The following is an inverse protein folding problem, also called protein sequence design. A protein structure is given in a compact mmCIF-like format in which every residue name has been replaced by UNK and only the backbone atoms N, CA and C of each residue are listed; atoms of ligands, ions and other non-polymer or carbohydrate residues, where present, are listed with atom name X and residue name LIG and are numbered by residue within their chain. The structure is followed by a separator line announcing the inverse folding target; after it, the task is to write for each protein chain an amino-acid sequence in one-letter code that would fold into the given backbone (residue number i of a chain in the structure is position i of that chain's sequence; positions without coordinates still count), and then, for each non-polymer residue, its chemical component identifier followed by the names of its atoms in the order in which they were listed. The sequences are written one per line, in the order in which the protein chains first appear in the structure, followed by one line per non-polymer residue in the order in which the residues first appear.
data_IF_660258185738
#
_entry.id   IF_660258185738
#
_cell.length_a   1.000
_cell.length_b   1.000
_cell.length_c   1.000
_cell.angle_alpha   90.00
_cell.angle_beta   90.00
_cell.angle_gamma   90.00
#
_symmetry.space_group_name_H-M   'P 1'
#
loop_
_entity.id
_entity.type
_entity.pdbx_description
1 polymer ?
#
# COMPACT_ATOMS: atom_id res chain seq x y z
N UNK A 1 -31.81 -26.45 73.38
CA UNK A 1 -31.84 -25.91 72.29
C UNK A 1 -31.35 -25.37 71.83
N UNK A 2 -30.81 -25.50 70.11
CA UNK A 2 -29.37 -25.46 69.86
C UNK A 2 -29.62 -23.97 68.97
N UNK A 3 -28.21 -23.16 69.45
CA UNK A 3 -27.89 -22.23 68.78
C UNK A 3 -28.16 -22.42 67.21
N UNK A 4 -28.45 -21.01 66.78
CA UNK A 4 -28.73 -21.13 64.90
C UNK A 4 -28.66 -19.26 65.09
N UNK A 5 -27.99 -18.52 65.40
CA UNK A 5 -28.09 -17.30 64.84
C UNK A 5 -26.44 -16.87 64.43
N UNK A 6 -26.05 -15.64 63.68
CA UNK A 6 -25.40 -15.36 62.96
C UNK A 6 -24.23 -16.62 61.98
N UNK A 7 -24.79 -16.57 60.70
CA UNK A 7 -23.93 -16.80 59.72
C UNK A 7 -24.73 -16.18 58.07
N UNK A 8 -25.66 -15.65 58.06
CA UNK A 8 -26.50 -15.41 57.37
C UNK A 8 -26.54 -13.51 56.67
N UNK A 9 -25.20 -13.16 56.77
CA UNK A 9 -25.38 -11.39 56.63
C UNK A 9 -23.74 -11.15 56.40
N UNK A 10 -22.87 -12.01 55.77
CA UNK A 10 -21.77 -12.06 55.04
C UNK A 10 -21.20 -12.31 54.16
N UNK A 11 -22.07 -12.99 53.32
CA UNK A 11 -21.97 -13.91 51.77
C UNK A 11 -22.90 -12.83 50.57
N UNK A 12 -23.88 -12.30 50.78
CA UNK A 12 -24.35 -10.95 50.11
C UNK A 12 -24.29 -9.67 50.04
N UNK A 13 -23.20 -9.15 50.67
CA UNK A 13 -21.80 -7.99 50.74
C UNK A 13 -21.10 -8.04 49.77
N UNK A 14 -20.15 -9.65 49.37
CA UNK A 14 -19.06 -9.87 48.47
C UNK A 14 -19.78 -9.77 47.45
N UNK A 15 -20.67 -10.33 46.43
CA UNK A 15 -21.58 -10.22 45.34
C UNK A 15 -21.40 -8.72 44.84
N UNK A 16 -21.86 -7.65 45.69
CA UNK A 16 -22.07 -6.69 45.00
C UNK A 16 -21.00 -5.96 44.98
N UNK A 17 -19.58 -5.80 45.76
CA UNK A 17 -18.57 -5.24 45.88
C UNK A 17 -17.69 -5.89 44.51
N UNK A 18 -17.96 -6.68 43.96
CA UNK A 18 -17.43 -6.89 42.42
C UNK A 18 -17.88 -6.97 41.28
N UNK A 19 -18.86 -6.67 41.33
CA UNK A 19 -19.31 -6.01 40.36
C UNK A 19 -19.35 -4.40 40.28
N UNK A 20 -18.64 -3.47 40.67
CA UNK A 20 -18.56 -2.12 40.76
C UNK A 20 -16.80 -1.79 39.91
N UNK A 21 -15.70 -2.84 40.12
CA UNK A 21 -14.82 -2.99 39.92
C UNK A 21 -14.32 -2.41 38.45
N UNK A 22 -13.99 -1.61 38.59
CA UNK A 22 -13.91 -0.40 36.71
C UNK A 22 -12.18 -1.67 36.67
N UNK A 23 -12.43 -1.95 35.40
CA UNK A 23 -11.36 -2.48 34.80
C UNK A 23 -10.32 -1.27 34.01
N UNK A 24 -9.02 -1.62 34.11
CA UNK A 24 -7.66 -0.56 33.69
C UNK A 24 -6.98 -1.32 32.74
N UNK A 25 -7.18 -0.98 31.09
CA UNK A 25 -6.81 -1.31 30.34
C UNK A 25 -5.28 -0.51 29.67
N UNK A 26 -4.52 -1.56 29.57
CA UNK A 26 -3.24 -1.32 28.51
C UNK A 26 -3.90 -1.28 27.18
N UNK A 27 -2.81 -1.01 26.35
CA UNK A 27 -3.22 -0.93 25.19
C UNK A 27 -2.97 -2.64 24.35
N UNK A 28 -3.51 -2.88 23.67
CA UNK A 28 -3.82 -4.34 23.16
C UNK A 28 -2.86 -4.36 22.01
N UNK A 29 -1.89 -3.86 21.67
CA UNK A 29 -1.02 -4.06 20.77
C UNK A 29 0.13 -3.52 20.69
N UNK A 30 0.92 -4.26 20.00
CA UNK A 30 2.68 -3.76 20.34
C UNK A 30 2.71 -2.63 19.34
N UNK A 31 3.61 -2.01 19.61
CA UNK A 31 4.17 -0.51 18.96
C UNK A 31 3.56 0.60 19.50
N UNK A 32 3.93 1.61 18.03
CA UNK A 32 3.67 3.27 19.17
C UNK A 32 2.56 3.38 17.55
N UNK A 33 1.47 4.09 18.67
CA UNK A 33 0.38 4.71 18.08
C UNK A 33 0.54 6.21 17.18
N UNK A 34 -0.06 6.01 16.17
CA UNK A 34 0.31 6.77 14.93
C UNK A 34 2.15 6.90 14.07
N UNK A 35 2.18 5.97 14.64
CA UNK A 35 3.85 5.21 13.30
C UNK A 35 3.39 3.84 13.05
N UNK A 36 3.10 2.93 13.91
CA UNK A 36 3.16 1.34 13.84
C UNK A 36 1.74 0.93 13.68
N UNK A 37 1.10 1.38 14.25
CA UNK A 37 -0.72 1.17 13.91
C UNK A 37 -1.25 2.56 14.75
N UNK A 38 -2.40 2.73 13.66
CA UNK A 38 -3.46 3.81 13.75
C UNK A 38 -4.97 2.88 14.15
N UNK A 39 -5.82 3.82 15.12
CA UNK A 39 -7.36 3.75 15.26
C UNK A 39 -7.65 4.32 14.32
N UNK A 40 -8.58 3.51 13.71
CA UNK A 40 -9.29 3.32 12.05
C UNK A 40 -10.81 3.93 12.51
N UNK A 41 -11.79 2.81 13.57
CA UNK A 41 -12.51 3.21 13.67
C UNK A 41 -12.58 2.47 15.18
N UNK A 42 -14.00 3.73 16.08
CA UNK A 42 -13.90 3.47 17.68
C UNK A 42 -15.37 2.66 17.60
N UNK A 43 -16.10 2.48 18.56
CA UNK A 43 -17.36 1.90 19.09
C UNK A 43 -18.24 3.10 18.62
N UNK A 44 -19.40 2.23 17.75
CA UNK A 44 -20.20 3.42 16.98
C UNK A 44 -21.68 3.62 18.69
N UNK A 45 -21.75 4.88 19.04
CA UNK A 45 -22.68 5.34 19.76
C UNK A 45 -24.33 5.57 19.37
N UNK A 46 -24.56 5.32 17.99
CA UNK A 46 -25.58 5.99 17.26
C UNK A 46 -26.32 4.41 16.83
N UNK A 47 -27.05 4.26 17.64
CA UNK A 47 -27.72 2.30 17.13
C UNK A 47 -28.94 2.65 15.96
N UNK A 48 -28.72 4.31 15.74
CA UNK A 48 -30.07 4.25 14.95
C UNK A 48 -29.41 3.80 13.01
N UNK A 49 -30.38 3.03 12.20
CA UNK A 49 -29.65 2.60 11.40
C UNK A 49 -28.69 4.15 9.67
N UNK A 50 -28.34 3.29 9.79
CA UNK A 50 -27.20 4.47 8.38
C UNK A 50 -27.12 5.72 9.68
N UNK A 51 -26.98 5.55 10.90
CA UNK A 51 -26.09 6.51 11.48
C UNK A 51 -25.10 6.19 12.34
N UNK A 52 -24.43 7.01 12.18
CA UNK A 52 -22.72 6.84 12.94
C UNK A 52 -22.24 7.99 13.93
N UNK A 53 -21.72 7.57 15.23
CA UNK A 53 -20.69 8.52 16.32
C UNK A 53 -20.22 7.92 16.61
N UNK A 54 -18.62 8.16 16.30
CA UNK A 54 -17.90 7.38 17.91
C UNK A 54 -17.88 8.11 19.06
N UNK A 55 -17.05 7.78 20.04
CA UNK A 55 -17.42 8.80 21.55
C UNK A 55 -17.02 10.14 21.75
N UNK A 56 -16.33 10.62 20.25
CA UNK A 56 -16.73 12.36 20.51
C UNK A 56 -17.72 12.88 19.46
N UNK A 57 -18.84 12.27 19.19
CA UNK A 57 -19.31 12.39 18.51
C UNK A 57 -19.11 12.46 16.95
N UNK A 58 -17.64 12.43 16.76
CA UNK A 58 -17.33 12.21 15.36
C UNK A 58 -17.59 10.91 14.60
N UNK A 59 -17.22 10.99 13.43
CA UNK A 59 -17.50 10.24 12.11
C UNK A 59 -16.08 8.92 12.18
N UNK A 60 -15.28 8.48 12.94
CA UNK A 60 -14.35 8.07 13.36
C UNK A 60 -15.00 6.60 13.83
N UNK A 61 -15.82 5.91 12.32
CA UNK A 61 -16.70 4.72 12.91
C UNK A 61 -17.29 4.10 11.68
N UNK A 62 -18.62 2.89 12.21
CA UNK A 62 -19.30 3.00 10.95
C UNK A 62 -20.48 1.99 11.45
N UNK A 63 -21.81 1.75 11.50
CA UNK A 63 -22.62 1.51 11.50
C UNK A 63 -22.72 0.05 11.60
N UNK A 64 -23.17 0.43 13.39
CA UNK A 64 -23.20 -1.07 14.16
C UNK A 64 -21.88 -1.62 14.62
N UNK A 65 -20.64 -0.84 14.50
CA UNK A 65 -19.35 -1.26 14.87
C UNK A 65 -19.42 -1.50 17.02
N UNK A 66 -18.61 -2.16 17.14
CA UNK A 66 -18.63 -2.48 18.27
C UNK A 66 -17.37 -2.53 19.48
N UNK A 67 -16.82 -2.53 18.53
CA UNK A 67 -14.79 -2.23 18.78
C UNK A 67 -14.01 -0.98 18.61
N UNK A 68 -13.26 -1.20 18.86
CA UNK A 68 -12.42 -0.10 18.48
C UNK A 68 -11.08 -1.36 17.60
N UNK A 69 -10.52 -0.30 16.40
CA UNK A 69 -9.91 -1.04 15.41
C UNK A 69 -8.19 -0.58 15.42
N UNK A 70 -7.91 -1.42 15.63
CA UNK A 70 -5.98 -0.95 15.89
C UNK A 70 -5.77 -1.22 14.10
N UNK A 71 -5.46 -0.57 13.76
CA UNK A 71 -4.82 -0.93 12.25
C UNK A 71 -3.45 -0.90 11.43
N UNK A 72 -2.93 -1.83 11.42
CA UNK A 72 -1.46 -2.04 10.74
C UNK A 72 -1.39 -1.04 9.49
N UNK A 73 -0.37 -1.03 9.47
CA UNK A 73 0.37 0.05 8.01
C UNK A 73 -0.43 -0.84 6.81
N UNK A 74 -0.05 -2.11 6.60
CA UNK A 74 0.18 -3.20 5.70
C UNK A 74 0.35 -4.24 6.04
N UNK A 75 -0.21 -5.32 4.82
CA UNK A 75 0.24 -6.93 4.89
C UNK A 75 1.62 -7.27 5.20
N UNK A 76 2.41 -6.76 4.68
CA UNK A 76 3.59 -6.60 4.55
C UNK A 76 4.50 -6.54 5.85
N UNK A 77 3.70 -5.87 7.54
CA UNK A 77 3.77 -5.39 8.63
C UNK A 77 3.57 -7.03 9.22
N UNK A 78 1.71 -6.84 8.93
CA UNK A 78 1.53 -8.19 9.51
C UNK A 78 2.36 -9.70 9.54
N UNK A 79 3.07 -9.43 7.88
CA UNK A 79 3.72 -10.70 7.68
C UNK A 79 5.50 -10.68 8.73
N UNK A 80 5.56 -9.53 9.51
CA UNK A 80 6.70 -8.91 9.89
C UNK A 80 6.27 -9.39 11.99
N UNK A 81 5.00 -9.90 11.97
CA UNK A 81 4.58 -10.59 13.10
C UNK A 81 4.68 -9.00 14.36
N UNK A 82 3.36 -8.54 14.50
CA UNK A 82 2.91 -7.78 14.88
C UNK A 82 1.79 -8.62 16.42
N UNK A 83 2.80 -7.97 17.68
CA UNK A 83 2.34 -8.92 18.70
C UNK A 83 0.53 -7.80 19.09
N UNK A 84 -0.57 -9.09 19.51
CA UNK A 84 -1.79 -8.90 19.89
C UNK A 84 -1.46 -9.11 21.72
N UNK A 85 -1.80 -7.82 22.42
CA UNK A 85 -1.04 -7.87 24.20
C UNK A 85 -2.13 -7.63 24.87
N UNK A 86 -2.43 -8.62 25.86
CA UNK A 86 -3.51 -8.80 26.82
C UNK A 86 -3.19 -7.03 27.12
N UNK A 87 -4.98 -6.82 27.17
CA UNK A 87 -5.05 -5.37 27.70
C UNK A 87 -5.20 -5.06 29.60
N UNK A 88 -5.31 -6.13 29.90
CA UNK A 88 -5.74 -6.40 31.44
C UNK A 88 -5.37 -7.53 31.80
N UNK A 89 -4.86 -8.04 33.05
CA UNK A 89 -4.83 -9.35 33.89
C UNK A 89 -5.90 -10.21 34.17
N UNK A 90 -5.82 -11.52 33.41
CA UNK A 90 -7.20 -12.17 33.45
C UNK A 90 -6.59 -13.70 32.99
N UNK A 91 -8.00 -14.90 33.00
CA UNK A 91 -7.83 -16.10 32.00
C UNK A 91 -8.68 -16.26 31.05
N UNK A 92 -7.56 -16.49 30.23
CA UNK A 92 -8.47 -16.71 28.52
C UNK A 92 -9.33 -17.80 28.89
N UNK A 93 -10.54 -17.89 28.33
CA UNK A 93 -11.72 -18.26 28.82
C UNK A 93 -12.10 -18.92 27.03
N UNK A 94 -11.28 -18.67 25.81
CA UNK A 94 -12.00 -18.92 24.45
C UNK A 94 -10.82 -18.43 23.35
N UNK A 95 -10.20 -19.62 22.16
CA UNK A 95 -9.58 -19.77 21.75
C UNK A 95 -9.80 -19.57 20.11
N UNK A 96 -9.90 -19.25 19.31
CA UNK A 96 -10.24 -19.38 17.52
C UNK A 96 -8.85 -18.94 16.74
N UNK A 97 -8.21 -20.15 16.32
CA UNK A 97 -6.77 -19.61 15.94
C UNK A 97 -6.62 -20.61 14.34
N UNK A 98 -7.85 -20.88 13.95
CA UNK A 98 -7.65 -21.92 12.44
C UNK A 98 -8.20 -21.40 11.14
N UNK A 99 -9.00 -20.24 11.10
CA UNK A 99 -9.28 -19.53 9.82
C UNK A 99 -8.27 -18.62 9.18
N UNK A 100 -8.29 -18.65 7.78
CA UNK A 100 -7.66 -17.64 6.69
C UNK A 100 -7.74 -16.32 7.60
N UNK A 101 -6.36 -15.91 7.07
CA UNK A 101 -6.38 -14.64 7.95
C UNK A 101 -5.74 -13.34 7.22
N UNK A 102 -5.86 -13.79 5.81
CA UNK A 102 -5.14 -12.51 4.28
C UNK A 102 -6.21 -12.04 4.04
N UNK A 103 -8.04 -11.80 4.29
CA UNK A 103 -8.61 -11.53 3.80
C UNK A 103 -8.94 -9.80 3.37
N UNK A 104 -9.15 -9.40 2.35
CA UNK A 104 -9.48 -8.03 1.93
C UNK A 104 -10.59 -7.44 1.31
N UNK A 105 -11.68 -8.05 2.16
CA UNK A 105 -12.92 -8.27 1.56
C UNK A 105 -13.59 -8.00 2.91
N UNK A 106 -14.55 -7.06 3.19
CA UNK A 106 -16.00 -7.21 4.16
C UNK A 106 -16.35 -7.92 4.07
N UNK A 107 -17.17 -9.10 4.10
CA UNK A 107 -18.33 -10.25 4.22
C UNK A 107 -18.43 -10.66 5.91
N UNK A 108 -19.61 -9.32 6.29
CA UNK A 108 -20.18 -9.66 7.43
C UNK A 108 -20.36 -10.54 8.01
N UNK A 109 -20.81 -11.58 7.60
CA UNK A 109 -20.99 -13.74 8.09
C UNK A 109 -19.86 -14.23 8.51
N UNK A 110 -18.76 -13.30 8.31
CA UNK A 110 -17.31 -13.61 8.66
C UNK A 110 -17.22 -13.19 10.17
N UNK A 111 -17.75 -12.42 10.99
CA UNK A 111 -17.71 -11.76 12.08
C UNK A 111 -15.94 -11.50 12.47
N UNK A 112 -15.88 -12.16 13.89
CA UNK A 112 -14.21 -11.61 14.30
C UNK A 112 -13.23 -12.65 13.48
N UNK A 113 -13.43 -13.96 12.78
CA UNK A 113 -12.64 -14.57 12.49
C UNK A 113 -12.02 -15.26 13.58
N UNK A 114 -10.45 -15.56 13.57
CA UNK A 114 -9.90 -16.13 14.90
C UNK A 114 -9.98 -15.14 15.73
N UNK A 115 -10.33 -15.41 17.31
CA UNK A 115 -10.05 -14.46 18.16
C UNK A 115 -10.05 -14.83 19.13
N UNK A 116 -9.10 -14.45 20.53
CA UNK A 116 -9.24 -14.91 22.15
C UNK A 116 -10.02 -13.96 22.49
N UNK A 117 -10.66 -14.55 23.84
CA UNK A 117 -11.53 -14.48 24.81
C UNK A 117 -10.81 -14.34 26.27
N UNK A 118 -10.93 -13.11 26.86
CA UNK A 118 -10.24 -12.98 28.58
C UNK A 118 -11.05 -12.92 29.32
N UNK A 119 -11.48 -13.27 30.22
CA UNK A 119 -12.28 -12.99 31.51
C UNK A 119 -10.86 -11.93 32.83
N UNK A 120 -11.46 -11.21 32.68
CA UNK A 120 -10.75 -10.45 34.19
C UNK A 120 -11.76 -10.34 35.44
N UNK A 121 -11.23 -10.20 36.41
CA UNK A 121 -11.91 -9.33 37.67
C UNK A 121 -13.60 -8.96 37.37
N UNK A 122 -13.95 -8.37 38.66
CA UNK A 122 -15.15 -7.83 38.41
C UNK A 122 -16.33 -8.35 36.96
N UNK A 123 -16.39 -8.99 36.77
CA UNK A 123 -17.06 -9.60 35.84
C UNK A 123 -16.86 -8.79 34.12
N UNK A 124 -15.73 -8.41 34.09
CA UNK A 124 -15.04 -7.98 32.73
C UNK A 124 -14.83 -8.85 31.42
N UNK A 125 -14.59 -8.75 30.75
CA UNK A 125 -14.13 -9.68 29.29
C UNK A 125 -13.97 -8.67 27.77
N UNK A 126 -12.65 -9.15 27.77
CA UNK A 126 -11.81 -8.01 26.55
C UNK A 126 -11.79 -9.54 25.02
N UNK A 127 -12.05 -9.22 24.11
CA UNK A 127 -12.39 -9.72 23.12
C UNK A 127 -11.29 -9.08 21.92
N UNK A 128 -10.40 -9.95 21.45
CA UNK A 128 -9.09 -9.69 20.28
C UNK A 128 -8.96 -10.34 19.21
N UNK A 129 -10.22 -9.89 18.04
CA UNK A 129 -10.58 -10.12 16.92
C UNK A 129 -9.42 -10.26 15.68
N UNK A 130 -9.59 -10.41 14.60
CA UNK A 130 -9.20 -10.61 13.22
C UNK A 130 -7.37 -10.99 13.33
N UNK A 131 -7.17 -12.47 14.52
CA UNK A 131 -5.76 -12.91 14.92
C UNK A 131 -5.43 -13.30 13.26
N UNK A 132 -4.50 -13.70 13.75
CA UNK A 132 -3.48 -14.41 12.46
C UNK A 132 -3.61 -15.90 12.88
N UNK A 133 -3.26 -16.95 11.81
CA UNK A 133 -3.87 -18.13 11.66
C UNK A 133 -2.95 -18.70 12.65
N UNK A 134 -2.64 -20.06 13.14
CA UNK A 134 -1.68 -20.72 14.09
C UNK A 134 -0.93 -19.65 14.60
N UNK A 135 -1.28 -18.66 15.00
CA UNK A 135 -0.77 -17.14 15.94
C UNK A 135 -0.68 -17.60 17.61
N UNK A 136 -1.96 -18.01 18.26
CA UNK A 136 -2.39 -17.59 19.62
C UNK A 136 -1.11 -18.65 19.90
N UNK A 137 -0.46 -18.07 21.42
CA UNK A 137 0.47 -17.95 22.60
C UNK A 137 -0.50 -18.50 23.94
N UNK A 138 -1.27 -18.90 23.89
CA UNK A 138 -2.49 -18.73 24.67
C UNK A 138 -3.23 -19.64 24.26
N UNK A 139 -3.74 -20.59 25.75
CA UNK A 139 -5.39 -21.50 25.64
C UNK A 139 -6.15 -21.01 26.85
N UNK A 140 -7.19 -21.44 26.69
CA UNK A 140 -8.55 -21.93 27.55
C UNK A 140 -7.75 -22.09 28.69
N UNK A 141 -7.90 -21.49 30.37
CA UNK A 141 -7.39 -21.53 31.38
C UNK A 141 -6.37 -20.86 31.73
N UNK A 142 -5.49 -20.39 30.58
CA UNK A 142 -3.69 -19.95 30.79
C UNK A 142 -4.32 -18.03 31.47
N UNK A 143 -3.25 -17.84 32.43
CA UNK A 143 -3.81 -16.87 33.08
C UNK A 143 -2.56 -15.97 32.12
N UNK A 144 -3.01 -14.83 31.92
CA UNK A 144 -2.14 -13.93 31.47
C UNK A 144 -1.94 -12.37 32.26
N UNK A 145 -1.00 -11.61 32.20
CA UNK A 145 -0.84 -9.76 33.23
C UNK A 145 -1.45 -9.23 31.84
N UNK A 146 -1.57 -7.99 31.97
CA UNK A 146 -1.41 -6.72 31.37
C UNK A 146 -0.09 -6.79 30.41
N UNK A 147 -0.25 -6.74 28.92
CA UNK A 147 0.98 -6.88 28.18
C UNK A 147 1.75 -7.90 27.64
N UNK A 148 1.13 -9.07 28.39
CA UNK A 148 1.39 -10.45 27.76
C UNK A 148 0.92 -10.25 26.02
N UNK A 149 2.06 -10.93 25.43
CA UNK A 149 1.80 -11.48 23.93
C UNK A 149 0.78 -12.71 23.99
N UNK A 150 -0.38 -12.59 23.17
CA UNK A 150 -1.27 -13.65 23.24
C UNK A 150 -1.70 -13.96 21.90
N UNK A 151 -0.87 -13.43 21.25
CA UNK A 151 -1.27 -14.12 19.84
C UNK A 151 -0.56 -13.19 18.34
N UNK A 152 -0.32 -12.93 17.07
CA UNK A 152 -0.17 -12.00 16.01
C UNK A 152 -1.54 -11.21 15.55
N UNK A 153 -1.49 -9.85 15.23
CA UNK A 153 -2.10 -9.77 14.40
C UNK A 153 -2.06 -9.55 12.98
N UNK A 154 -3.48 -10.37 12.64
CA UNK A 154 -4.30 -10.64 10.96
C UNK A 154 -5.10 -10.02 10.45
N UNK A 155 -5.95 -10.77 9.61
CA UNK A 155 -7.33 -10.36 8.58
C UNK A 155 -7.91 -11.69 8.60
N UNK A 156 -8.04 -12.43 9.71
CA UNK A 156 -9.37 -13.13 9.42
C UNK A 156 -10.53 -12.75 9.42
N UNK A 157 -11.65 -13.40 9.03
CA UNK A 157 -12.92 -12.57 9.69
C UNK A 157 -13.14 -11.57 8.63
N UNK A 158 -14.50 -10.82 9.13
CA UNK A 158 -14.79 -9.88 8.45
C UNK A 158 -13.55 -8.65 8.34
N UNK A 159 -12.60 -8.89 7.53
CA UNK A 159 -11.85 -8.00 7.62
C UNK A 159 -11.06 -7.48 6.39
N UNK A 160 -10.23 -6.29 6.32
CA UNK A 160 -10.19 -5.37 4.70
C UNK A 160 -8.77 -5.43 4.80
N UNK A 161 -8.11 -4.83 5.98
CA UNK A 161 -6.92 -4.75 6.45
C UNK A 161 -6.48 -4.90 7.53
N UNK A 162 -5.01 -5.94 7.54
CA UNK A 162 -4.76 -6.20 9.09
C UNK A 162 -4.98 -5.34 10.48
N UNK A 163 -5.72 -6.06 10.91
CA UNK A 163 -6.16 -4.74 12.48
C UNK A 163 -6.37 -5.54 13.31
N UNK A 164 -6.44 -5.35 14.47
CA UNK A 164 -7.10 -5.80 15.94
C UNK A 164 -8.23 -4.87 16.27
N UNK A 165 -8.90 -6.08 15.90
CA UNK A 165 -10.46 -5.59 16.73
C UNK A 165 -10.53 -5.89 18.20
N UNK A 166 -10.76 -4.56 19.07
CA UNK A 166 -11.11 -4.85 20.37
C UNK A 166 -12.35 -4.43 21.15
N UNK A 167 -12.85 -5.29 22.04
CA UNK A 167 -14.43 -5.01 22.06
C UNK A 167 -14.38 -5.33 23.75
N UNK A 168 -14.54 -4.57 24.96
CA UNK A 168 -14.66 -4.91 26.19
C UNK A 168 -16.14 -5.20 26.40
N UNK A 169 -17.01 -6.27 26.99
CA UNK A 169 -17.76 -6.16 27.64
C UNK A 169 -17.88 -6.66 29.07
N UNK A 170 -18.92 -6.26 29.51
CA UNK A 170 -19.69 -7.02 31.26
C UNK A 170 -20.65 -8.06 31.12
N UNK A 171 -20.19 -8.82 31.98
CA UNK A 171 -20.91 -10.31 31.98
C UNK A 171 -22.50 -10.30 31.83
N UNK A 172 -23.06 -9.08 32.11
CA UNK A 172 -24.64 -8.75 31.75
C UNK A 172 -24.64 -8.40 30.00
N UNK A 173 -23.66 -9.23 29.76
CA UNK A 173 -24.03 -9.03 27.70
C UNK A 173 -23.61 -7.27 27.69
N UNK A 174 -23.45 -6.36 28.41
CA UNK A 174 -23.64 -4.81 28.18
C UNK A 174 -21.55 -4.38 27.48
N UNK A 175 -21.95 -4.06 26.34
CA UNK A 175 -20.65 -3.49 25.51
C UNK A 175 -20.38 -2.26 26.42
N UNK A 176 -19.05 -2.35 26.44
CA UNK A 176 -18.82 -0.59 27.17
C UNK A 176 -17.55 -0.30 26.00
N UNK A 177 -17.81 0.86 25.74
CA UNK A 177 -16.43 1.88 24.85
C UNK A 177 -15.38 1.64 26.14
N UNK A 178 -14.37 1.37 25.46
CA UNK A 178 -12.94 1.64 26.58
C UNK A 178 -12.20 2.93 26.52
N UNK A 179 -12.57 3.87 25.41
CA UNK A 179 -12.54 5.40 25.39
C UNK A 179 -13.71 6.22 25.87
N UNK A 180 -15.16 5.94 26.18
CA UNK A 180 -15.96 6.57 27.26
C UNK A 180 -17.63 5.78 27.22
N UNK A 181 -17.97 5.18 28.15
CA UNK A 181 -18.67 4.47 28.49
C UNK A 181 -20.06 5.49 28.76
N UNK A 182 -20.83 5.43 27.65
CA UNK A 182 -21.82 6.70 27.91
C UNK A 182 -22.67 7.07 26.37
N UNK A 183 -23.00 8.00 26.18
CA UNK A 183 -23.14 8.78 25.00
C UNK A 183 -22.48 9.35 24.37
N UNK A 184 -22.01 9.37 23.14
CA UNK A 184 -21.01 10.55 22.33
C UNK A 184 -20.96 11.72 22.99
N UNK A 185 -19.72 12.73 23.16
CA UNK A 185 -19.62 13.77 23.66
C UNK A 185 -20.04 14.06 25.39
N UNK A 186 -20.21 13.10 26.02
CA UNK A 186 -20.18 13.05 27.41
C UNK A 186 -19.17 12.36 27.46
N UNK A 187 -18.66 13.01 28.49
CA UNK A 187 -17.03 11.92 29.25
C UNK A 187 -17.02 11.41 30.18
N UNK A 188 -17.31 10.05 30.47
CA UNK A 188 -17.75 9.36 31.29
C UNK A 188 -16.11 8.74 31.48
N UNK A 189 -15.81 7.96 32.83
CA UNK A 189 -14.17 7.87 32.73
C UNK A 189 -13.62 6.97 32.23
N UNK A 190 -12.51 7.29 30.62
CA UNK A 190 -11.97 5.81 30.07
C UNK A 190 -11.72 4.95 31.06
N UNK A 191 -11.43 4.01 29.86
CA UNK A 191 -10.90 2.86 30.65
C UNK A 191 -9.62 2.00 30.46
N UNK A 192 -8.90 2.96 30.05
CA UNK A 192 -7.47 3.16 29.70
C UNK A 192 -6.58 3.56 30.85
N UNK A 193 -5.35 2.97 31.30
CA UNK A 193 -4.54 3.89 32.25
C UNK A 193 -3.76 4.52 31.64
N UNK A 194 -3.62 4.88 30.03
CA UNK A 194 -2.77 5.53 29.59
C UNK A 194 -4.26 5.94 28.20
N UNK A 195 -5.11 6.94 28.32
CA UNK A 195 -5.76 7.13 27.05
C UNK A 195 -4.92 7.76 25.90
N UNK A 196 -4.99 6.75 24.49
CA UNK A 196 -4.62 7.72 23.37
C UNK A 196 -5.90 8.73 23.06
N UNK A 197 -4.55 9.64 22.45
CA UNK A 197 -5.80 10.71 21.95
C UNK A 197 -6.82 10.42 21.14
N UNK A 198 -7.79 11.36 20.98
CA UNK A 198 -8.45 11.21 19.80
C UNK A 198 -7.85 12.23 18.65
N UNK A 199 -7.37 11.72 17.79
CA UNK A 199 -6.17 12.21 17.05
C UNK A 199 -7.47 12.50 15.64
N UNK A 200 -7.45 13.47 15.65
CA UNK A 200 -8.45 14.09 14.11
C UNK A 200 -7.49 14.76 12.73
N UNK A 201 -5.71 14.87 13.19
CA UNK A 201 -5.28 15.33 12.44
C UNK A 201 -5.27 14.54 10.87
N UNK A 202 -5.08 15.47 10.14
CA UNK A 202 -4.66 14.54 8.36
C UNK A 202 -3.01 14.10 9.17
N UNK A 203 -2.90 12.57 8.30
CA UNK A 203 -1.85 11.81 8.31
C UNK A 203 -1.03 11.29 7.17
N UNK A 204 0.25 11.35 7.02
CA UNK A 204 0.57 10.91 5.97
C UNK A 204 0.89 9.35 6.29
N UNK A 205 0.24 7.95 6.28
CA UNK A 205 0.77 6.60 6.66
C UNK A 205 2.09 6.44 5.79
N UNK A 206 1.96 6.21 4.74
CA UNK A 206 2.87 6.14 3.44
C UNK A 206 2.93 6.81 2.57
N UNK A 207 3.77 6.59 1.66
CA UNK A 207 3.52 6.99 -0.34
C UNK A 207 4.86 6.15 -0.82
N UNK A 208 4.83 6.56 -1.94
CA UNK A 208 5.56 5.86 -3.09
C UNK A 208 5.51 6.25 -4.62
N UNK A 209 6.11 5.40 -5.26
CA UNK A 209 6.58 5.71 -6.84
C UNK A 209 6.56 4.06 -7.44
N UNK A 210 5.36 3.70 -8.19
CA UNK A 210 5.70 2.18 -8.75
C UNK A 210 5.90 2.85 -10.69
N UNK A 211 6.13 1.49 -11.36
CA UNK A 211 6.01 1.50 -12.13
C UNK A 211 4.97 0.76 -13.04
N UNK A 212 4.12 0.22 -12.43
CA UNK A 212 2.56 -0.28 -12.90
C UNK A 212 1.51 0.46 -12.31
N UNK A 213 0.39 0.69 -12.79
CA UNK A 213 -0.71 0.88 -12.46
C UNK A 213 -1.51 -0.14 -11.19
N UNK A 214 -1.42 0.40 -10.03
CA UNK A 214 -2.18 0.01 -8.79
C UNK A 214 -3.40 -0.65 -8.79
N UNK A 215 -3.83 -1.98 -7.85
CA UNK A 215 -4.98 -2.03 -7.65
C UNK A 215 -4.98 -1.95 -5.46
N UNK A 216 -5.93 -1.69 -5.31
CA UNK A 216 -6.34 -1.14 -3.83
C UNK A 216 -5.42 -2.72 -2.99
N UNK A 217 -5.72 -4.06 -3.50
CA UNK A 217 -5.04 -4.87 -2.90
C UNK A 217 -3.63 -4.98 -3.13
N UNK A 218 -2.75 -4.76 -3.90
CA UNK A 218 -1.44 -4.61 -4.21
C UNK A 218 -1.19 -3.49 -3.61
N UNK A 219 -1.69 -2.52 -3.15
CA UNK A 219 -0.81 -1.19 -2.43
C UNK A 219 -0.98 -2.04 -0.88
N UNK A 220 -2.12 -2.34 -0.80
CA UNK A 220 -2.18 -2.99 1.24
C UNK A 220 -0.85 -3.97 1.49
N UNK A 221 -0.55 -4.88 0.44
CA UNK A 221 0.57 -5.88 0.10
C UNK A 221 2.05 -4.61 0.42
N UNK A 222 2.03 -3.49 0.55
CA UNK A 222 3.14 -3.01 0.25
C UNK A 222 4.37 -3.31 -0.62
N UNK A 223 3.67 -2.81 -1.45
CA UNK A 223 4.38 -3.08 -2.83
C UNK A 223 5.86 -2.67 -2.71
N UNK A 224 7.29 -3.23 -2.88
CA UNK A 224 8.76 -2.58 -3.21
C UNK A 224 8.77 -1.66 -4.40
N UNK A 225 9.24 -0.54 -3.58
CA UNK A 225 9.31 0.66 -4.88
C UNK A 225 9.96 0.08 -6.21
N UNK A 226 10.20 0.48 -7.21
CA UNK A 226 11.31 0.48 -8.31
C UNK A 226 12.81 1.07 -7.94
N UNK A 227 13.90 0.58 -7.85
CA UNK A 227 15.07 1.49 -8.12
C UNK A 227 15.58 2.39 -8.83
N UNK A 228 14.67 2.20 -10.04
CA UNK A 228 14.70 3.01 -11.27
C UNK A 228 13.28 3.03 -11.82
N UNK A 229 13.34 4.21 -12.94
CA UNK A 229 11.94 4.29 -14.06
C UNK A 229 13.16 3.84 -15.30
N UNK A 230 13.03 2.72 -16.13
CA UNK A 230 13.72 3.04 -17.35
C UNK A 230 12.66 2.60 -18.73
N UNK A 231 12.96 3.32 -19.82
CA UNK A 231 12.41 2.70 -20.76
C UNK A 231 11.28 1.58 -21.20
N UNK A 232 11.26 0.44 -20.76
CA UNK A 232 10.48 -0.92 -20.59
C UNK A 232 9.74 -0.50 -19.91
N UNK A 233 9.53 0.76 -19.29
CA UNK A 233 8.08 0.70 -18.44
C UNK A 233 7.22 1.53 -19.01
N UNK A 234 5.80 2.07 -18.71
CA UNK A 234 4.79 2.17 -19.73
C UNK A 234 4.31 3.50 -18.75
N UNK A 235 4.42 3.49 -17.43
CA UNK A 235 3.76 4.15 -16.15
C UNK A 235 4.72 4.73 -15.06
N UNK A 236 4.43 5.83 -14.78
CA UNK A 236 5.37 6.33 -13.38
C UNK A 236 3.64 6.70 -12.43
N UNK A 237 3.31 5.66 -11.05
CA UNK A 237 2.34 5.76 -10.72
C UNK A 237 3.23 6.61 -8.99
N UNK A 238 2.54 7.38 -8.43
CA UNK A 238 2.29 8.17 -7.34
C UNK A 238 0.93 7.35 -6.59
N UNK A 239 1.56 6.52 -5.47
CA UNK A 239 0.46 6.41 -4.40
C UNK A 239 0.66 7.27 -3.03
N UNK A 240 -0.42 7.29 -2.13
CA UNK A 240 -0.46 7.63 -0.90
C UNK A 240 -1.18 6.93 -0.08
N UNK A 241 -0.77 6.72 1.31
CA UNK A 241 -1.93 5.65 2.39
C UNK A 241 -1.93 7.25 3.26
N UNK A 242 -3.07 7.46 3.44
CA UNK A 242 -3.23 8.45 4.53
C UNK A 242 -4.82 8.27 5.08
N UNK A 243 -4.44 9.29 6.42
CA UNK A 243 -5.56 9.65 7.35
C UNK A 243 -6.28 11.00 7.60
N UNK A 244 -7.50 10.85 7.94
CA UNK A 244 -7.72 12.14 8.47
C UNK A 244 -8.43 13.12 7.48
N UNK A 245 -9.10 12.82 6.13
CA UNK A 245 -8.98 13.50 5.40
C UNK A 245 -10.49 13.61 5.34
N UNK A 246 -10.91 15.14 5.30
CA UNK A 246 -12.07 15.88 5.41
C UNK A 246 -13.16 15.89 4.01
N UNK A 247 -14.29 15.57 4.30
CA UNK A 247 -15.23 15.99 3.30
C UNK A 247 -15.08 17.31 3.16
N UNK A 248 -15.31 17.70 1.57
CA UNK A 248 -14.53 19.38 0.97
C UNK A 248 -13.09 19.38 1.22
N UNK A 249 -12.30 18.50 1.63
CA UNK A 249 -10.99 18.74 1.34
C UNK A 249 -10.79 18.47 -0.46
N UNK A 250 -9.83 19.45 -1.00
CA UNK A 250 -8.99 19.52 -2.17
C UNK A 250 -8.00 18.71 -2.18
N UNK A 251 -7.95 17.48 -3.00
CA UNK A 251 -6.51 17.01 -3.12
C UNK A 251 -6.16 17.36 -4.53
N UNK A 252 -5.03 17.46 -4.39
CA UNK A 252 -3.84 18.37 -5.87
C UNK A 252 -3.07 17.25 -5.99
N UNK A 253 -2.41 16.76 -7.36
CA UNK A 253 -1.26 16.17 -7.32
C UNK A 253 -0.55 17.14 -8.70
N UNK A 254 0.54 17.23 -8.52
CA UNK A 254 1.67 17.56 -10.02
C UNK A 254 2.69 17.19 -10.13
N UNK A 255 2.46 16.85 -11.34
CA UNK A 255 4.11 16.22 -12.24
C UNK A 255 4.65 17.31 -12.64
N UNK A 256 5.76 17.54 -12.14
CA UNK A 256 6.86 18.79 -12.73
C UNK A 256 8.17 18.24 -13.45
N UNK A 257 8.50 18.42 -14.15
CA UNK A 257 9.86 18.53 -14.12
C UNK A 257 10.90 18.94 -13.62
N UNK A 258 12.16 18.93 -12.69
CA UNK A 258 12.62 19.34 -11.75
C UNK A 258 13.41 20.39 -12.20
N UNK A 259 14.11 20.68 -13.33
CA UNK A 259 15.40 21.43 -14.02
C UNK A 259 15.29 22.61 -14.53
N UNK A 260 13.25 23.12 -14.81
CA UNK A 260 12.78 24.14 -15.42
C UNK A 260 11.21 24.43 -14.78
N UNK A 261 10.93 23.84 -13.61
CA UNK A 261 9.68 23.49 -12.69
C UNK A 261 8.53 23.12 -14.00
N UNK A 262 8.75 22.96 -15.08
CA UNK A 262 7.69 23.01 -15.77
C UNK A 262 6.80 21.88 -15.54
N UNK A 263 5.04 22.00 -15.50
CA UNK A 263 4.61 21.87 -15.38
C UNK A 263 3.99 20.25 -16.39
N UNK A 264 4.69 19.27 -16.14
CA UNK A 264 3.55 17.72 -17.27
C UNK A 264 2.26 17.90 -16.88
N UNK A 265 2.04 17.60 -15.95
CA UNK A 265 0.48 17.07 -15.80
C UNK A 265 -0.05 17.30 -14.28
N UNK A 266 -1.23 17.76 -13.96
CA UNK A 266 -2.30 17.64 -13.02
C UNK A 266 -3.33 17.25 -12.73
N UNK A 267 -3.44 16.70 -11.68
CA UNK A 267 -4.60 16.12 -11.23
C UNK A 267 -5.40 16.81 -10.00
N UNK A 268 -6.55 17.51 -9.95
CA UNK A 268 -7.51 18.15 -8.56
C UNK A 268 -8.76 17.44 -8.78
N UNK A 269 -9.22 17.07 -7.44
CA UNK A 269 -10.31 16.34 -7.23
C UNK A 269 -10.88 16.75 -5.56
N UNK A 270 -12.08 17.30 -5.55
CA UNK A 270 -12.88 16.93 -4.21
C UNK A 270 -12.87 15.70 -3.43
N UNK A 271 -12.97 16.12 -2.20
CA UNK A 271 -13.06 14.76 -1.22
C UNK A 271 -14.84 15.06 -0.97
N UNK A 272 -15.61 14.26 -1.68
CA UNK A 272 -16.87 14.34 -1.70
C UNK A 272 -17.71 13.21 -1.02
N UNK A 273 -17.43 12.58 -0.58
CA UNK A 273 -18.23 11.49 0.13
C UNK A 273 -18.47 11.31 1.54
N UNK A 274 -17.08 10.92 2.31
CA UNK A 274 -17.10 11.04 3.70
C UNK A 274 -15.60 11.70 4.03
N UNK A 275 -15.49 11.65 5.24
CA UNK A 275 -14.28 11.91 6.29
C UNK A 275 -13.83 10.60 5.80
N UNK A 276 -12.10 10.48 5.80
CA UNK A 276 -11.72 9.18 5.30
C UNK A 276 -10.31 9.12 6.15
N UNK A 277 -10.48 7.95 7.08
CA UNK A 277 -9.93 7.43 8.57
C UNK A 277 -8.67 6.72 8.16
N UNK A 278 -8.46 6.86 6.77
CA UNK A 278 -7.77 5.04 6.32
C UNK A 278 -8.18 5.15 4.76
N UNK A 279 -7.47 5.55 4.34
CA UNK A 279 -7.39 5.92 2.49
C UNK A 279 -6.30 5.65 1.79
N UNK A 280 -6.56 5.01 0.94
CA UNK A 280 -5.60 4.86 -0.27
C UNK A 280 -5.80 5.88 -1.91
N UNK A 281 -4.70 6.59 -1.87
CA UNK A 281 -5.25 6.93 -3.47
C UNK A 281 -4.31 6.70 -4.21
N UNK A 282 -4.28 6.91 -5.85
CA UNK A 282 -3.20 6.70 -6.49
C UNK A 282 -3.46 7.83 -7.74
N UNK A 283 -2.22 7.95 -8.44
CA UNK A 283 -2.34 8.10 -10.00
C UNK A 283 -1.34 8.29 -10.87
N UNK A 284 -1.25 8.09 -12.06
CA UNK A 284 -0.25 7.96 -12.99
C UNK A 284 -0.10 8.15 -13.84
N UNK A 285 0.71 8.95 -14.35
CA UNK A 285 1.00 9.39 -15.91
C UNK A 285 2.13 8.16 -16.69
N UNK A 286 1.46 8.13 -18.23
CA UNK A 286 2.46 7.40 -19.01
C UNK A 286 4.22 7.88 -18.70
N UNK A 287 4.70 7.06 -18.81
CA UNK A 287 6.34 7.47 -18.98
C UNK A 287 6.97 8.79 -18.91
N UNK A 288 7.09 9.43 -18.55
CA UNK A 288 7.38 10.48 -19.11
C UNK A 288 9.05 10.60 -19.74
N UNK A 289 9.68 11.52 -21.13
CA UNK A 289 10.58 11.64 -21.25
C UNK A 289 11.74 11.23 -20.13
N UNK A 290 13.41 11.03 -20.74
CA UNK A 290 14.53 11.02 -19.89
C UNK A 290 14.92 12.08 -19.24
N UNK A 291 14.34 12.18 -17.98
CA UNK A 291 14.89 13.91 -16.96
C UNK A 291 14.25 13.29 -15.75
N UNK A 292 15.04 14.43 -14.91
CA UNK A 292 14.55 14.31 -13.50
C UNK A 292 12.92 15.06 -13.34
N UNK A 293 12.15 14.46 -12.67
CA UNK A 293 10.76 14.56 -12.20
C UNK A 293 10.63 14.96 -10.51
N UNK A 294 9.03 15.81 -10.54
CA UNK A 294 8.80 15.96 -9.23
C UNK A 294 7.26 15.61 -8.93
N UNK A 295 7.20 14.18 -8.42
CA UNK A 295 5.70 14.28 -8.09
C UNK A 295 5.37 15.11 -6.26
N UNK A 296 4.50 15.89 -6.83
CA UNK A 296 4.01 17.34 -5.79
C UNK A 296 2.39 16.77 -5.32
N UNK A 297 2.36 16.75 -3.88
CA UNK A 297 1.03 16.29 -3.72
C UNK A 297 0.71 17.20 -2.63
N UNK A 298 -0.80 17.96 -2.80
CA UNK A 298 -1.16 19.06 -1.86
C UNK A 298 -2.66 18.46 -1.54
N UNK A 299 -3.07 19.11 -0.10
CA UNK A 299 -4.94 19.08 0.63
C UNK A 299 -4.59 20.67 0.49
N UNK A 300 -5.93 21.19 0.08
CA UNK A 300 -6.53 22.61 0.12
C UNK A 300 -5.49 23.35 -0.09
N UNK A 301 -4.25 23.15 -0.93
CA UNK A 301 -3.43 24.17 -1.47
C UNK A 301 -2.22 24.19 -0.72
N UNK A 302 -2.29 23.11 0.37
CA UNK A 302 -1.17 23.01 1.37
C UNK A 302 -0.12 21.95 0.49
N UNK A 303 1.18 22.27 0.27
CA UNK A 303 2.16 21.02 -0.20
C UNK A 303 2.14 20.09 1.20
N UNK A 304 1.96 19.07 1.03
CA UNK A 304 2.30 17.60 1.92
C UNK A 304 3.73 16.98 1.52
N UNK A 305 3.57 16.68 0.21
CA UNK A 305 4.74 15.87 -0.23
C UNK A 305 5.47 16.42 -1.91
N UNK A 306 6.59 16.67 -1.65
CA UNK A 306 7.24 16.44 -2.76
C UNK A 306 7.89 14.80 -2.75
N UNK A 307 7.67 14.63 -4.15
CA UNK A 307 8.89 12.93 -4.33
C UNK A 307 9.72 13.23 -5.53
N UNK A 308 10.77 13.28 -5.58
CA UNK A 308 11.54 13.40 -6.99
C UNK A 308 11.97 11.91 -7.61
N UNK A 309 11.82 11.86 -8.86
CA UNK A 309 12.87 10.55 -9.58
C UNK A 309 13.22 10.85 -10.74
N UNK A 310 14.16 10.04 -11.04
CA UNK A 310 14.69 10.05 -12.45
C UNK A 310 14.08 9.31 -13.02
N UNK A 311 13.94 9.56 -14.27
CA UNK A 311 13.76 8.88 -15.80
C UNK A 311 14.89 8.39 -16.22
N UNK A 312 15.35 6.80 -16.27
CA UNK A 312 16.68 6.57 -16.85
C UNK A 312 16.68 6.55 -18.69
N UNK A 313 17.30 7.49 -19.26
CA UNK A 313 17.42 6.87 -20.40
C UNK A 313 18.88 6.23 -20.77
N UNK A 314 19.08 5.96 -20.22
CA UNK A 314 20.93 5.10 -20.07
C UNK A 314 20.39 3.85 -20.72
N UNK A 315 19.06 2.97 -20.84
CA UNK A 315 19.05 1.98 -21.94
C UNK A 315 18.23 2.06 -22.91
N UNK A 316 18.65 3.86 -23.42
CA UNK A 316 18.05 3.76 -24.50
C UNK A 316 19.79 3.61 -24.80
N UNK A 317 19.80 2.82 -26.02
CA UNK A 317 20.96 3.13 -26.56
C UNK A 317 21.33 4.51 -27.15
N UNK A 318 22.25 5.19 -26.65
CA UNK A 318 22.39 6.31 -26.62
C UNK A 318 22.41 6.49 -29.04
N UNK A 319 21.76 7.13 -29.46
CA UNK A 319 21.02 7.60 -30.47
C UNK A 319 23.04 7.94 -31.12
N UNK A 320 24.21 7.27 -31.22
CA UNK A 320 25.31 7.40 -31.31
C UNK A 320 25.44 7.82 -32.69
N UNK A 321 25.14 9.79 -32.47
CA UNK A 321 24.84 10.45 -33.75
C UNK A 321 25.13 9.50 -35.04
N UNK A 322 23.98 9.43 -35.66
CA UNK A 322 23.48 8.91 -36.74
C UNK A 322 24.34 9.10 -37.71
N UNK A 323 25.49 8.23 -38.61
CA UNK A 323 26.30 8.73 -39.57
C UNK A 323 25.69 10.13 -39.94
N UNK A 324 25.97 11.38 -40.53
CA UNK A 324 25.05 12.45 -40.48
C UNK A 324 25.34 12.11 -42.16
N UNK A 325 23.79 12.52 -42.42
CA UNK A 325 22.92 12.66 -43.97
C UNK A 325 23.24 10.95 -44.41
N UNK A 326 22.89 10.04 -43.75
CA UNK A 326 22.39 8.49 -44.15
C UNK A 326 21.14 8.70 -43.62
N UNK A 327 20.00 7.88 -44.06
CA UNK A 327 18.40 7.15 -43.68
C UNK A 327 18.70 5.98 -43.88
N UNK A 328 18.33 5.18 -42.85
CA UNK A 328 18.06 3.74 -42.91
C UNK A 328 16.81 3.36 -42.59
N UNK A 329 15.96 2.51 -43.26
CA UNK A 329 14.70 2.95 -43.07
C UNK A 329 14.23 1.40 -43.46
N UNK A 330 13.07 0.57 -42.87
CA UNK A 330 12.65 -0.90 -43.44
C UNK A 330 11.81 -0.02 -45.32
N UNK A 331 11.75 -1.14 -46.15
CA UNK A 331 11.12 -1.10 -47.31
C UNK A 331 9.63 -0.91 -46.64
N UNK A 332 8.61 0.02 -47.37
CA UNK A 332 7.42 -0.50 -46.94
C UNK A 332 6.57 -1.38 -47.16
N UNK A 333 6.15 -2.31 -46.42
CA UNK A 333 5.39 -3.77 -47.20
C UNK A 333 6.62 -4.49 -46.95
N UNK A 334 7.52 -4.78 -46.83
CA UNK A 334 8.67 -6.08 -46.64
C UNK A 334 9.45 -5.05 -45.32
N UNK A 335 9.59 -6.20 -44.13
CA UNK A 335 10.28 -5.90 -43.02
C UNK A 335 11.51 -6.67 -43.21
N UNK A 336 11.80 -7.42 -44.08
CA UNK A 336 12.78 -8.15 -44.08
C UNK A 336 14.03 -7.31 -45.44
N UNK A 337 13.28 -6.28 -45.50
CA UNK A 337 14.55 -5.29 -46.34
C UNK A 337 14.54 -4.05 -46.02
N UNK A 338 16.18 -3.72 -45.81
CA UNK A 338 16.51 -1.91 -45.31
C UNK A 338 17.02 -1.56 -46.16
N UNK A 339 16.16 -0.21 -46.49
CA UNK A 339 16.48 1.02 -47.62
C UNK A 339 17.56 1.94 -47.10
N UNK A 340 18.85 1.90 -47.62
CA UNK A 340 19.53 2.89 -47.43
C UNK A 340 19.55 4.00 -48.06
N UNK A 341 19.84 5.44 -47.60
CA UNK A 341 19.85 6.67 -49.07
C UNK A 341 20.71 7.48 -48.33
N UNK A 342 21.50 8.16 -48.86
CA UNK A 342 22.16 9.31 -48.37
C UNK A 342 21.59 10.78 -48.91
N UNK A 343 20.98 11.18 -48.01
CA UNK A 343 20.18 12.26 -47.58
C UNK A 343 21.05 13.78 -46.97
N UNK A 344 20.65 15.26 -48.01
CA UNK A 344 20.85 15.80 -48.33
C UNK A 344 22.62 15.88 -49.27
N UNK A 345 23.46 17.27 -49.96
CA UNK A 345 24.45 17.60 -50.38
C UNK A 345 25.59 16.75 -49.48
N UNK A 346 25.42 15.77 -49.12
CA UNK A 346 27.11 14.80 -48.56
C UNK A 346 27.29 14.05 -49.56
N UNK A 347 28.76 14.18 -49.97
CA UNK A 347 29.60 13.21 -50.56
C UNK A 347 29.40 11.65 -50.13
N UNK A 348 29.24 10.77 -51.70
CA UNK A 348 29.08 9.06 -51.11
C UNK A 348 29.87 8.68 -50.18
N UNK A 349 29.41 8.33 -49.05
CA UNK A 349 30.05 7.08 -48.31
C UNK A 349 30.14 5.99 -48.16
N UNK A 350 31.22 5.54 -48.21
CA UNK A 350 31.83 3.77 -47.73
C UNK A 350 30.97 3.27 -46.53
N UNK A 351 30.47 2.92 -46.27
CA UNK A 351 29.70 2.16 -45.37
C UNK A 351 29.74 0.45 -45.17
N UNK A 352 29.95 0.40 -44.03
CA UNK A 352 29.75 -1.47 -43.29
C UNK A 352 28.90 -1.26 -42.50
N UNK A 353 28.12 -2.55 -42.70
CA UNK A 353 26.93 -2.59 -41.99
C UNK A 353 27.10 -4.18 -40.99
N UNK A 354 27.22 -3.97 -39.85
CA UNK A 354 27.00 -5.50 -38.86
C UNK A 354 26.38 -5.36 -38.21
N UNK A 355 25.86 -6.59 -38.34
CA UNK A 355 24.48 -7.08 -37.07
C UNK A 355 24.82 -7.70 -36.10
N UNK A 356 24.34 -7.09 -34.73
CA UNK A 356 24.64 -7.90 -33.11
C UNK A 356 23.03 -8.64 -33.41
N UNK A 357 23.13 -9.12 -31.83
CA UNK A 357 22.27 -10.11 -30.88
C UNK A 357 21.93 -9.26 -29.83
N UNK A 358 21.13 -9.06 -29.11
CA UNK A 358 21.04 -8.49 -27.40
C UNK A 358 21.94 -9.18 -26.61
N UNK A 359 23.08 -10.21 -26.85
CA UNK A 359 23.88 -10.09 -26.05
C UNK A 359 25.35 -9.45 -26.02
N UNK A 360 25.34 -8.92 -27.32
CA UNK A 360 26.29 -8.12 -28.26
C UNK A 360 26.95 -8.85 -29.24
N UNK A 361 26.37 -10.48 -29.09
CA UNK A 361 27.00 -11.70 -30.38
C UNK A 361 27.07 -11.16 -31.96
N UNK A 362 28.62 -10.62 -32.73
CA UNK A 362 28.20 -10.91 -33.75
C UNK A 362 27.20 -11.97 -34.55
N UNK A 363 26.04 -11.33 -35.85
CA UNK A 363 25.45 -12.01 -35.87
C UNK A 363 25.75 -12.63 -37.22
N UNK A 364 26.25 -11.25 -38.33
CA UNK A 364 26.96 -11.12 -39.64
C UNK A 364 27.01 -9.74 -40.02
N UNK A 365 27.57 -9.80 -40.98
CA UNK A 365 27.80 -8.36 -41.90
C UNK A 365 26.90 -8.73 -43.08
N UNK A 366 26.36 -7.15 -42.94
CA UNK A 366 25.03 -7.36 -43.94
C UNK A 366 25.34 -6.63 -44.95
N UNK A 367 26.60 -5.65 -45.33
CA UNK A 367 26.64 -4.52 -46.32
C UNK A 367 28.20 -4.24 -46.32
N UNK A 368 28.67 -3.83 -47.63
CA UNK A 368 29.94 -2.92 -47.41
C UNK A 368 29.74 -2.67 -48.99
N UNK A 369 29.46 -1.24 -48.92
CA UNK A 369 29.81 -0.53 -50.35
C UNK A 369 29.17 1.11 -49.97
N UNK A 370 29.52 1.58 -51.23
CA UNK A 370 28.96 3.30 -51.63
C UNK A 370 27.64 3.78 -51.43
N UNK A 371 26.80 4.27 -50.61
CA UNK A 371 25.91 4.84 -50.49
C UNK A 371 25.85 6.02 -50.87
N UNK A 372 25.20 6.13 -51.76
CA UNK A 372 24.63 7.68 -52.53
C UNK A 372 22.91 7.41 -52.74
N UNK A 373 22.88 8.84 -53.56
CA UNK A 373 21.11 9.19 -52.91
C UNK A 373 20.32 8.22 -54.25
N UNK A 374 20.97 7.17 -54.50
CA UNK A 374 20.21 6.28 -54.87
C UNK A 374 19.94 5.56 -53.78
N UNK A 375 18.53 4.82 -54.13
CA UNK A 375 18.22 3.98 -52.89
C UNK A 375 18.90 2.28 -52.71
N UNK A 376 19.78 2.31 -51.96
CA UNK A 376 20.26 0.41 -51.82
C UNK A 376 19.41 -0.35 -50.86
N UNK A 377 19.44 -1.34 -51.70
CA UNK A 377 18.31 -2.39 -50.63
C UNK A 377 19.08 -3.48 -50.12
N UNK A 378 19.19 -3.94 -48.37
CA UNK A 378 19.79 -4.74 -48.15
C UNK A 378 17.94 -5.84 -47.70
N UNK A 379 18.87 -6.98 -48.26
CA UNK A 379 17.78 -8.12 -47.64
C UNK A 379 18.65 -9.06 -46.31
N UNK A 380 17.53 -9.12 -45.58
CA UNK A 380 18.15 -9.53 -44.27
C UNK A 380 17.54 -11.40 -44.15
N UNK A 381 16.53 -11.78 -44.60
CA UNK A 381 16.33 -13.17 -45.16
C UNK A 381 16.98 -14.35 -44.97
N UNK A 382 18.08 -13.97 -45.91
CA UNK A 382 19.42 -15.22 -45.79
C UNK A 382 19.98 -15.17 -44.48
N UNK A 383 20.02 -14.26 -43.51
CA UNK A 383 20.54 -14.74 -42.42
C UNK A 383 19.93 -15.39 -41.27
N UNK A 384 18.18 -15.79 -41.83
CA UNK A 384 17.28 -16.71 -40.69
C UNK A 384 17.04 -16.12 -39.59
N UNK A 385 16.88 -15.04 -39.04
CA UNK A 385 16.92 -14.40 -37.62
C UNK A 385 15.83 -14.88 -37.18
N UNK A 386 15.66 -15.19 -36.20
CA UNK A 386 14.68 -15.53 -34.93
C UNK A 386 13.96 -14.09 -34.30
N UNK A 387 12.63 -14.49 -34.56
CA UNK A 387 11.66 -12.55 -34.21
C UNK A 387 12.82 -12.11 -32.71
N UNK A 388 12.86 -10.84 -32.89
CA UNK A 388 13.70 -10.15 -31.43
C UNK A 388 14.21 -8.69 -31.92
N UNK A 389 14.83 -8.57 -31.54
CA UNK A 389 15.62 -7.14 -31.08
C UNK A 389 16.84 -7.35 -31.52
N UNK A 390 17.78 -6.57 -32.48
CA UNK A 390 18.95 -6.86 -32.64
C UNK A 390 19.71 -5.36 -33.13
N UNK A 391 20.86 -5.34 -32.98
CA UNK A 391 21.57 -3.73 -33.01
C UNK A 391 22.10 -3.95 -34.74
N UNK A 392 22.64 -2.71 -35.45
CA UNK A 392 23.04 -2.70 -36.55
C UNK A 392 23.88 -1.25 -36.37
N UNK A 393 25.03 -2.49 -35.99
CA UNK A 393 26.24 -1.47 -36.59
C UNK A 393 26.46 -0.64 -37.33
N UNK A 394 26.92 0.58 -37.46
CA UNK A 394 27.03 1.05 -38.82
C UNK A 394 28.52 1.54 -38.91
N UNK A 395 29.65 1.69 -39.51
CA UNK A 395 30.77 2.10 -39.86
C UNK A 395 31.48 3.04 -41.03
N UNK A 396 30.98 4.01 -40.68
CA UNK A 396 31.88 4.83 -41.93
C UNK A 396 33.45 4.64 -42.27
N UNK A 397 33.64 4.72 -43.33
CA UNK A 397 35.56 4.45 -43.65
C UNK A 397 36.08 5.19 -43.00
N UNK A 398 36.04 6.50 -42.28
CA UNK A 398 36.66 7.17 -41.96
C UNK A 398 37.09 6.94 -40.28
N UNK A 399 36.28 6.47 -39.97
CA UNK A 399 36.12 5.60 -38.59
C UNK A 399 35.27 6.00 -37.32
N UNK A 400 33.95 6.69 -37.92
CA UNK A 400 32.34 6.95 -37.06
C UNK A 400 32.02 5.65 -37.56
N UNK A 401 31.38 5.43 -35.99
CA UNK A 401 30.54 4.37 -35.65
C UNK A 401 29.72 5.11 -35.13
N UNK A 402 28.26 4.05 -35.51
CA UNK A 402 27.25 4.14 -34.74
C UNK A 402 26.01 2.96 -34.32
N UNK A 403 25.85 2.59 -33.37
CA UNK A 403 24.61 1.59 -33.60
C UNK A 403 22.87 1.92 -33.15
N UNK A 404 22.68 1.46 -34.15
CA UNK A 404 20.78 1.66 -34.70
C UNK A 404 19.82 0.31 -34.12
N UNK A 405 19.08 0.65 -33.54
CA UNK A 405 18.34 -0.60 -32.98
C UNK A 405 17.18 -1.11 -34.29
N UNK A 406 17.10 -2.72 -34.39
CA UNK A 406 16.48 -2.76 -35.91
C UNK A 406 15.44 -4.13 -34.66
N UNK A 407 13.92 -4.16 -35.11
CA UNK A 407 13.18 -5.08 -34.77
C UNK A 407 12.92 -6.16 -36.03
N UNK A 408 13.07 -7.40 -35.83
CA UNK A 408 12.80 -8.25 -36.65
C UNK A 408 11.05 -8.90 -35.95
N UNK A 409 10.39 -9.12 -36.48
CA UNK A 409 9.00 -9.46 -36.55
C UNK A 409 8.97 -10.72 -37.99
N UNK A 410 9.00 -11.90 -37.34
CA UNK A 410 8.68 -13.25 -38.40
C UNK A 410 6.84 -13.84 -38.39
#
# INVERSE_FOLDING_TARGET
MYNVITQLFFFLCSASLLYTQKIELSTPLEGIAGKDFFIVNYVDHDSSVNAIKDYQCGTQTYDGHQGTDFTLRSFAQMDSGVAVLSAADGVVFHVVDSLYDRNKVSIVERGFGNWIGIAHEGGWRTYYAHVRTNSALVKPGDRVVAGDAIALVGSSGNSTDPHLHFEVWKIDTVLHDPFGPGSCGVQPSSLWKNQLPYDTEYKVIDYGLLNWVPTLDTLRERPTPPTSFALPDSVVTFWIHQQGLRTGDVIRVEWRRTVDNALWFEYEFPVSEQDWWYHYFWTYINLPPSDQYVVRYFINNREIIAREFDVDGSNAVEDETPVTGISIRYLPGDWNILSLTQTGNTPPSTLSLTLFDQSGKRVGKLYTGEVNSERTFIDLAPLKLSAGLYFLQIVEKAGIGSTLPIFVSQ
#
